data_IF_372116534493
#
_entry.id   IF_372116534493
#
_cell.length_a   1.000
_cell.length_b   1.000
_cell.length_c   1.000
_cell.angle_alpha   90.00
_cell.angle_beta   90.00
_cell.angle_gamma   90.00
#
_symmetry.space_group_name_H-M   'P 1'
#
loop_
_entity.id
_entity.type
_entity.pdbx_description
1 polymer ?
#
# COMPACT_ATOMS: atom_id res chain seq x y z
N UNK A 1 -7.58 71.34 16.48
CA UNK A 1 -8.20 69.85 16.14
C UNK A 1 -9.03 69.30 15.09
N UNK A 2 -9.01 69.80 13.94
CA UNK A 2 -9.36 68.97 12.92
C UNK A 2 -8.25 68.61 11.81
N UNK A 3 -7.11 69.00 12.28
CA UNK A 3 -5.77 68.20 11.45
C UNK A 3 -5.70 67.24 12.15
N UNK A 4 -5.10 67.35 13.63
CA UNK A 4 -5.22 66.23 14.65
C UNK A 4 -5.86 64.86 14.63
N UNK A 5 -7.35 65.04 14.23
CA UNK A 5 -7.96 64.24 14.16
C UNK A 5 -7.96 63.18 12.72
N UNK A 6 -7.73 64.15 11.76
CA UNK A 6 -7.65 63.45 10.22
C UNK A 6 -5.86 62.43 10.33
N UNK A 7 -5.31 63.19 11.26
CA UNK A 7 -3.57 62.40 10.91
C UNK A 7 -3.70 61.28 11.92
N UNK A 8 -4.54 61.37 12.90
CA UNK A 8 -5.04 59.74 13.71
C UNK A 8 -5.92 58.64 12.77
N UNK A 9 -6.87 59.19 11.84
CA UNK A 9 -7.54 58.25 10.95
C UNK A 9 -6.72 57.45 10.24
N UNK A 10 -5.72 58.51 9.34
CA UNK A 10 -4.94 58.14 8.43
C UNK A 10 -3.89 57.23 9.03
N UNK A 11 -3.32 57.21 10.03
CA UNK A 11 -2.26 56.16 10.79
C UNK A 11 -3.10 54.88 10.76
N UNK A 12 -4.62 54.89 11.88
CA UNK A 12 -5.23 53.66 11.63
C UNK A 12 -5.94 52.78 10.32
N UNK A 13 -5.80 53.71 9.36
CA UNK A 13 -6.12 52.97 8.21
C UNK A 13 -5.01 52.77 7.85
N UNK A 14 -3.65 53.10 7.55
CA UNK A 14 -1.69 52.46 7.49
C UNK A 14 -1.61 51.23 8.06
N UNK A 15 -1.78 51.15 9.38
CA UNK A 15 -1.50 50.16 10.46
C UNK A 15 -3.20 48.67 10.10
N UNK A 16 -3.80 48.81 9.35
CA UNK A 16 -4.61 47.79 8.83
C UNK A 16 -4.57 47.31 7.34
N UNK A 17 -3.81 47.50 6.75
CA UNK A 17 -2.83 46.79 5.98
C UNK A 17 -1.56 46.10 5.76
N UNK A 18 -1.17 46.01 6.92
CA UNK A 18 0.46 45.23 6.94
C UNK A 18 -0.25 44.11 7.67
N UNK A 19 -1.51 43.34 7.56
CA UNK A 19 -1.43 42.58 8.03
C UNK A 19 -1.87 40.87 6.96
N UNK A 20 -2.21 41.95 5.83
CA UNK A 20 -2.81 40.67 4.99
C UNK A 20 -2.10 39.50 3.78
N UNK A 21 -0.52 40.19 4.49
CA UNK A 21 0.90 39.37 3.94
C UNK A 21 1.31 38.18 5.10
N UNK A 22 0.74 38.03 6.38
CA UNK A 22 1.33 36.88 7.14
C UNK A 22 0.38 35.85 6.78
N UNK A 23 -0.03 35.63 5.95
CA UNK A 23 -0.54 33.98 5.34
C UNK A 23 -0.59 33.61 4.05
N UNK A 24 -0.10 34.53 2.97
CA UNK A 24 0.77 33.65 1.76
C UNK A 24 2.14 33.10 1.79
N UNK A 25 1.59 31.52 2.02
CA UNK A 25 2.22 30.83 2.03
C UNK A 25 3.12 30.66 0.30
N UNK A 26 4.55 30.83 0.52
CA UNK A 26 5.07 31.62 -1.20
C UNK A 26 5.53 30.22 -1.50
N UNK A 27 5.21 28.70 -0.56
CA UNK A 27 5.76 27.62 -1.49
C UNK A 27 5.10 26.88 -2.07
N UNK A 28 5.75 26.05 -2.97
CA UNK A 28 4.58 26.03 -4.26
C UNK A 28 3.59 24.72 -3.78
N UNK A 29 2.71 24.71 -3.80
CA UNK A 29 1.16 23.33 -3.82
C UNK A 29 2.33 22.00 -3.83
N UNK A 30 2.00 21.40 -2.90
CA UNK A 30 2.57 19.89 -2.34
C UNK A 30 1.71 19.07 -4.00
N UNK A 31 2.08 18.48 -4.85
CA UNK A 31 1.29 17.37 -5.54
C UNK A 31 1.24 16.13 -4.51
N UNK A 32 -0.09 15.99 -5.06
CA UNK A 32 -0.46 14.26 -4.59
C UNK A 32 0.02 13.60 -5.05
N UNK A 33 0.58 11.94 -5.28
CA UNK A 33 0.24 11.47 -6.49
C UNK A 33 -0.03 9.85 -5.79
N UNK A 34 -0.46 9.31 -6.71
CA UNK A 34 -1.71 8.07 -6.51
C UNK A 34 -1.44 6.86 -7.24
N UNK A 35 -1.01 5.88 -6.68
CA UNK A 35 -0.84 4.72 -7.09
C UNK A 35 -2.01 3.53 -7.23
N UNK A 36 -2.20 3.00 -8.48
CA UNK A 36 -3.82 1.91 -8.61
C UNK A 36 -3.42 0.44 -8.88
N UNK A 37 -3.99 -0.07 -8.10
CA UNK A 37 -3.90 -1.37 -7.94
C UNK A 37 -3.34 -2.03 -9.49
N UNK A 38 -2.72 -3.21 -9.70
CA UNK A 38 -2.94 -3.47 -11.02
C UNK A 38 -4.11 -4.68 -11.69
N UNK A 39 -4.41 -3.94 -13.05
CA UNK A 39 -5.26 -5.11 -13.59
C UNK A 39 -4.67 -6.10 -13.65
N UNK A 40 -5.72 -7.29 -12.35
CA UNK A 40 -5.29 -8.74 -12.77
C UNK A 40 -6.46 -9.15 -13.30
N UNK A 41 -6.19 -10.24 -14.50
CA UNK A 41 -6.90 -10.67 -15.30
C UNK A 41 -7.46 -11.72 -14.28
N UNK A 42 -9.12 -11.44 -14.48
CA UNK A 42 -9.56 -12.99 -13.64
C UNK A 42 -9.59 -14.12 -14.51
N UNK A 43 -9.03 -15.59 -14.03
CA UNK A 43 -8.76 -16.73 -15.02
C UNK A 43 -10.40 -17.10 -14.73
N UNK A 44 -10.89 -17.37 -16.46
CA UNK A 44 -11.85 -18.25 -16.92
C UNK A 44 -11.76 -19.31 -16.12
N UNK A 45 -12.21 -19.66 -14.82
CA UNK A 45 -12.47 -21.35 -14.55
C UNK A 45 -12.07 -20.91 -13.06
N UNK A 46 -11.83 -19.96 -12.43
CA UNK A 46 -11.70 -20.25 -11.19
C UNK A 46 -12.56 -20.70 -10.13
N UNK A 47 -11.65 -21.19 -8.69
CA UNK A 47 -11.93 -22.39 -7.98
C UNK A 47 -13.79 -21.76 -7.24
N UNK A 48 -14.61 -22.71 -7.46
CA UNK A 48 -15.96 -22.28 -6.64
C UNK A 48 -15.57 -21.66 -5.33
N UNK A 49 -16.90 -20.31 -5.47
CA UNK A 49 -16.39 -19.72 -4.44
C UNK A 49 -16.72 -20.05 -2.92
N UNK A 50 -16.95 -21.42 -2.77
CA UNK A 50 -17.40 -22.05 -1.63
C UNK A 50 -15.80 -23.01 -1.24
N UNK A 51 -14.98 -23.04 -2.06
CA UNK A 51 -13.85 -23.87 -2.13
C UNK A 51 -12.75 -23.05 -2.01
N UNK A 52 -12.97 -21.81 -2.27
CA UNK A 52 -11.67 -20.91 -2.47
C UNK A 52 -11.07 -20.76 -1.02
N UNK A 53 -10.26 -20.27 -0.39
CA UNK A 53 -9.67 -19.77 0.76
C UNK A 53 -10.20 -18.47 0.65
N UNK A 54 -10.41 -17.89 2.14
CA UNK A 54 -10.52 -16.71 2.78
C UNK A 54 -9.24 -16.06 3.04
N UNK A 55 -8.21 -14.95 3.27
CA UNK A 55 -7.31 -14.44 3.38
C UNK A 55 -7.49 -13.16 3.78
N UNK A 56 -6.55 -12.64 5.02
CA UNK A 56 -6.80 -11.25 5.78
C UNK A 56 -5.61 -10.87 5.56
N UNK A 57 -4.72 -9.61 5.15
CA UNK A 57 -4.29 -8.72 5.39
C UNK A 57 -3.90 -8.00 6.38
N UNK A 58 -2.92 -8.42 7.12
CA UNK A 58 -2.55 -7.78 8.71
C UNK A 58 -2.07 -6.11 7.99
N UNK A 59 -1.96 -5.49 8.97
CA UNK A 59 -1.09 -3.94 8.77
C UNK A 59 0.15 -4.61 8.21
N UNK A 60 1.16 -3.66 7.19
CA UNK A 60 2.11 -4.01 7.24
C UNK A 60 2.89 -3.40 7.63
N UNK A 61 4.03 -3.45 7.65
CA UNK A 61 5.78 -2.74 8.45
C UNK A 61 6.26 -2.38 7.11
N UNK A 62 7.41 -1.51 7.92
CA UNK A 62 7.96 -0.90 6.94
C UNK A 62 9.72 -1.00 7.59
N UNK A 63 10.60 -0.75 6.88
CA UNK A 63 11.82 -0.80 7.28
C UNK A 63 11.52 0.87 8.04
N UNK A 64 12.69 1.30 8.67
CA UNK A 64 12.58 2.04 8.88
C UNK A 64 12.97 3.38 8.09
N UNK A 65 12.49 4.39 8.61
CA UNK A 65 12.64 5.65 7.34
C UNK A 65 11.53 5.73 5.87
N UNK A 66 10.74 4.33 6.43
CA UNK A 66 10.09 4.12 4.91
C UNK A 66 9.01 4.34 4.97
N UNK A 67 7.87 4.60 6.03
CA UNK A 67 6.63 4.48 6.55
C UNK A 67 6.55 6.39 6.59
N UNK A 68 6.41 6.63 5.46
CA UNK A 68 6.37 8.34 5.34
C UNK A 68 5.28 8.47 3.59
N UNK A 69 4.65 9.78 3.62
CA UNK A 69 4.09 10.17 2.98
C UNK A 69 5.24 10.64 1.17
N UNK A 70 6.36 10.87 2.17
CA UNK A 70 6.65 11.43 0.81
C UNK A 70 7.59 10.01 -0.03
N UNK A 71 7.70 10.80 -1.63
CA UNK A 71 8.31 9.80 -2.31
C UNK A 71 10.26 9.75 -2.28
N UNK A 72 10.02 8.61 -1.61
CA UNK A 72 11.71 8.25 -1.30
C UNK A 72 11.93 8.32 -2.49
N UNK A 73 14.09 8.48 -2.66
CA UNK A 73 14.64 8.48 -3.14
C UNK A 73 15.85 7.89 -2.73
N UNK A 74 17.24 6.93 -3.19
CA UNK A 74 18.07 6.58 -2.56
C UNK A 74 19.59 7.45 -3.81
N UNK A 75 19.88 8.17 -3.17
CA UNK A 75 21.18 8.95 -3.47
C UNK A 75 22.48 8.24 -3.97
N UNK A 76 23.08 8.61 -4.95
CA UNK A 76 24.60 7.69 -5.26
C UNK A 76 25.27 7.88 -4.41
N UNK A 77 25.64 8.39 -3.32
CA UNK A 77 26.19 8.18 -2.44
C UNK A 77 25.64 7.32 -0.75
N UNK A 78 24.48 6.93 -1.11
CA UNK A 78 23.75 6.21 -0.33
C UNK A 78 22.45 6.75 0.49
N UNK A 79 22.88 8.33 0.20
CA UNK A 79 21.72 9.04 1.01
C UNK A 79 20.24 8.64 0.97
N UNK A 80 19.19 8.50 1.60
CA UNK A 80 17.98 8.61 1.35
C UNK A 80 17.71 10.06 1.74
N UNK A 81 17.11 10.38 0.63
CA UNK A 81 15.83 11.67 0.65
C UNK A 81 14.58 11.41 0.05
N UNK A 82 13.85 12.54 -0.51
CA UNK A 82 12.70 12.82 -0.85
C UNK A 82 12.58 13.65 -1.99
N UNK A 83 11.85 13.76 -2.80
CA UNK A 83 11.37 14.61 -4.05
C UNK A 83 10.44 15.65 -3.28
N UNK A 84 11.02 16.99 -3.52
CA UNK A 84 10.46 17.92 -3.24
C UNK A 84 9.12 18.09 -3.64
N UNK A 85 8.06 18.65 -3.26
CA UNK A 85 6.69 18.94 -3.39
C UNK A 85 6.11 17.77 -4.19
N UNK A 86 6.55 17.00 -3.90
CA UNK A 86 5.47 15.49 -4.24
C UNK A 86 5.15 14.25 -3.07
N UNK A 87 4.38 13.76 -2.80
CA UNK A 87 3.72 12.99 -1.77
C UNK A 87 2.87 12.05 -2.19
N UNK A 88 2.65 10.92 -1.28
CA UNK A 88 1.23 10.09 -1.28
C UNK A 88 0.49 10.51 -0.78
N UNK A 89 -0.38 9.96 -0.82
CA UNK A 89 -2.10 10.48 0.12
C UNK A 89 -2.09 9.95 1.16
N UNK A 90 -1.07 9.21 1.53
CA UNK A 90 -1.09 8.29 3.26
C UNK A 90 0.26 7.93 3.40
N UNK A 91 0.58 7.44 4.53
CA UNK A 91 1.63 6.82 4.76
C UNK A 91 2.36 5.35 3.73
N UNK A 92 3.26 5.13 3.68
CA UNK A 92 3.66 3.90 2.73
C UNK A 92 3.20 3.04 3.12
N UNK A 93 2.87 2.26 4.34
CA UNK A 93 2.34 0.87 4.74
C UNK A 93 0.65 1.09 4.76
N UNK A 94 0.28 2.36 4.29
CA UNK A 94 -1.50 2.11 4.24
C UNK A 94 -1.78 1.86 2.91
N UNK A 95 -0.85 2.81 2.44
CA UNK A 95 -1.04 2.99 0.73
C UNK A 95 -0.65 1.21 0.34
N UNK A 96 0.34 0.66 0.57
CA UNK A 96 0.74 -1.04 0.34
C UNK A 96 -0.24 -1.79 0.69
N UNK A 97 -0.84 -1.79 2.25
CA UNK A 97 -2.09 -2.57 2.31
C UNK A 97 -3.17 -2.15 1.33
N UNK A 98 -4.00 -1.18 1.12
CA UNK A 98 -4.80 -0.90 0.22
C UNK A 98 -5.00 -1.38 -1.42
N UNK A 99 -3.31 -1.27 -1.82
CA UNK A 99 -2.95 -1.79 -2.58
C UNK A 99 -2.86 -3.71 -2.66
N UNK A 100 -2.37 -3.97 -2.21
CA UNK A 100 -2.63 -5.72 -1.28
C UNK A 100 -4.01 -5.77 -1.93
N UNK A 101 -4.90 -5.63 -0.79
CA UNK A 101 -6.08 -5.56 -0.64
C UNK A 101 -6.83 -5.77 -2.08
N UNK A 102 -6.46 -4.78 -2.55
CA UNK A 102 -7.32 -4.22 -4.13
C UNK A 102 -6.89 -5.34 -5.20
N UNK A 103 -5.20 -5.82 -5.29
CA UNK A 103 -5.09 -6.56 -5.68
C UNK A 103 -5.53 -7.90 -5.83
N UNK A 104 -5.69 -8.71 -4.62
CA UNK A 104 -5.83 -9.80 -4.11
C UNK A 104 -7.22 -9.94 -4.60
N UNK A 105 -8.37 -9.05 -4.24
CA UNK A 105 -9.69 -9.32 -4.54
C UNK A 105 -10.18 -8.83 -6.21
N UNK A 106 -9.16 -8.65 -6.87
CA UNK A 106 -9.32 -8.03 -8.30
C UNK A 106 -9.35 -9.48 -8.98
N UNK A 107 -7.61 -10.50 -8.37
CA UNK A 107 -7.77 -11.44 -9.08
C UNK A 107 -8.99 -12.62 -9.03
N UNK A 108 -9.70 -12.63 -8.18
CA UNK A 108 -11.22 -13.48 -8.28
C UNK A 108 -10.96 -15.31 -7.42
N UNK A 109 -8.89 -15.45 -7.12
CA UNK A 109 -8.97 -16.41 -6.28
C UNK A 109 -9.41 -16.89 -5.12
N UNK A 110 -9.91 -15.56 -3.97
CA UNK A 110 -10.03 -16.02 -2.80
C UNK A 110 -11.62 -15.61 -2.51
N UNK A 111 -12.07 -16.33 -1.43
CA UNK A 111 -13.66 -16.40 -1.15
C UNK A 111 -13.73 -14.98 -0.57
N UNK A 112 -12.82 -14.35 0.25
CA UNK A 112 -12.99 -13.42 0.36
C UNK A 112 -11.17 -12.70 0.79
N UNK A 113 -11.05 -11.23 1.09
CA UNK A 113 -9.81 -10.69 1.35
C UNK A 113 -10.38 -9.34 1.97
N UNK A 114 -9.65 -9.73 3.06
CA UNK A 114 -10.05 -8.94 4.28
C UNK A 114 -9.16 -7.90 4.72
N UNK A 115 -9.41 -6.69 5.13
CA UNK A 115 -7.79 -6.01 5.74
C UNK A 115 -8.31 -6.34 7.22
N UNK A 116 -6.58 -5.46 8.11
CA UNK A 116 -6.71 -5.61 8.93
C UNK A 116 -7.67 -5.45 10.23
N UNK A 117 -8.70 -4.55 9.40
CA UNK A 117 -9.77 -3.58 10.72
C UNK A 117 -10.90 -4.81 10.74
N UNK A 118 -10.86 -5.46 9.27
CA UNK A 118 -12.25 -6.93 9.18
C UNK A 118 -12.64 -7.48 10.38
N UNK A 119 -14.06 -7.58 10.77
CA UNK A 119 -13.80 -8.24 12.11
C UNK A 119 -14.66 -9.55 11.55
N UNK A 120 -14.74 -9.88 10.51
CA UNK A 120 -14.69 -11.63 10.14
C UNK A 120 -13.68 -12.15 10.20
N UNK A 121 -14.09 -13.25 10.44
CA UNK A 121 -12.99 -14.50 10.52
C UNK A 121 -12.54 -14.64 9.12
N UNK A 122 -11.34 -14.96 8.77
CA UNK A 122 -9.98 -15.54 7.57
C UNK A 122 -9.76 -17.03 7.79
N UNK A 123 -9.19 -17.71 7.18
CA UNK A 123 -8.55 -18.93 7.23
C UNK A 123 -6.81 -19.15 6.93
N UNK A 124 -6.62 -17.91 6.57
CA UNK A 124 -5.12 -17.50 6.64
C UNK A 124 -4.55 -15.60 6.93
N UNK A 125 -3.66 -15.62 7.32
CA UNK A 125 -3.38 -14.41 7.91
C UNK A 125 -1.66 -14.11 6.95
N UNK A 126 -1.56 -12.82 6.08
CA UNK A 126 -0.77 -12.66 5.05
C UNK A 126 -0.34 -11.22 5.78
N UNK A 127 1.10 -11.75 6.13
CA UNK A 127 1.77 -10.23 7.01
C UNK A 127 3.00 -9.94 5.83
N UNK A 128 3.22 -8.32 5.72
CA UNK A 128 3.75 -7.75 4.58
C UNK A 128 5.08 -6.84 4.98
N UNK A 129 6.04 -7.15 5.10
CA UNK A 129 7.13 -6.04 4.89
C UNK A 129 7.23 -5.73 4.13
N UNK A 130 7.39 -4.02 4.17
CA UNK A 130 8.43 -3.11 3.02
C UNK A 130 9.99 -3.07 3.43
N UNK A 131 10.69 -4.07 2.17
CA UNK A 131 12.03 -3.69 2.47
C UNK A 131 12.52 -2.28 1.29
N UNK A 132 11.75 -2.32 0.64
CA UNK A 132 12.44 -1.03 -0.41
C UNK A 132 10.78 -0.47 -1.27
N UNK A 133 10.99 0.89 -1.66
CA UNK A 133 9.79 1.36 -1.83
C UNK A 133 10.41 3.11 -1.96
N UNK A 134 11.29 2.87 -3.14
CA UNK A 134 12.26 4.14 -3.22
C UNK A 134 12.79 4.15 -4.98
N UNK A 135 13.05 5.46 -5.75
CA UNK A 135 13.86 5.54 -6.79
C UNK A 135 15.26 5.53 -6.38
N UNK A 136 16.02 4.61 -6.66
CA UNK A 136 17.44 4.38 -7.14
C UNK A 136 18.37 5.06 -8.17
N UNK A 137 19.09 5.66 -7.69
CA UNK A 137 19.92 6.87 -8.66
C UNK A 137 21.45 6.35 -8.24
N UNK A 138 21.84 5.19 -7.68
CA UNK A 138 23.17 4.53 -6.97
C UNK A 138 23.32 3.86 -8.47
N UNK A 139 22.90 3.33 -9.64
CA UNK A 139 23.45 2.90 -10.65
C UNK A 139 23.93 3.77 -11.99
N UNK A 140 23.94 4.93 -11.42
CA UNK A 140 24.62 6.36 -12.48
C UNK A 140 23.83 6.73 -13.75
N UNK A 141 22.76 6.70 -14.12
CA UNK A 141 22.15 6.85 -15.13
C UNK A 141 21.34 7.69 -15.00
N UNK A 142 21.02 8.31 -16.61
CA UNK A 142 20.24 9.91 -16.18
C UNK A 142 19.25 10.23 -16.12
N UNK A 143 17.88 8.60 -15.28
CA UNK A 143 16.62 8.95 -15.11
C UNK A 143 17.15 7.84 -13.67
N UNK A 144 16.38 7.79 -12.92
CA UNK A 144 16.36 6.62 -11.81
C UNK A 144 15.64 5.19 -11.90
N UNK A 145 16.33 3.96 -11.32
CA UNK A 145 15.24 3.00 -11.36
C UNK A 145 14.53 2.84 -10.00
N UNK A 146 13.02 2.70 -10.36
CA UNK A 146 12.12 2.35 -9.07
C UNK A 146 12.58 0.80 -8.71
N UNK A 147 12.29 0.77 -7.29
CA UNK A 147 12.62 -0.35 -6.85
C UNK A 147 11.63 -0.84 -5.62
N UNK A 148 10.44 -1.50 -5.57
CA UNK A 148 10.05 -1.94 -4.35
C UNK A 148 10.21 -3.41 -3.91
N UNK A 149 10.54 -4.01 -2.58
CA UNK A 149 10.57 -5.19 -2.49
C UNK A 149 9.53 -5.60 -1.37
N UNK A 150 8.62 -6.43 -1.00
CA UNK A 150 8.26 -6.83 -0.03
C UNK A 150 8.57 -8.07 0.25
N UNK A 151 8.86 -8.20 1.73
CA UNK A 151 8.90 -9.81 2.48
C UNK A 151 7.47 -10.29 3.16
N UNK A 152 6.91 -11.27 2.76
CA UNK A 152 5.78 -12.09 3.05
C UNK A 152 5.81 -13.51 3.86
N UNK A 153 5.28 -13.32 4.76
CA UNK A 153 4.81 -14.62 5.44
C UNK A 153 3.40 -14.69 5.39
N UNK A 154 3.35 -16.39 5.40
CA UNK A 154 1.85 -16.42 5.14
C UNK A 154 1.62 -17.64 6.60
N UNK A 155 0.20 -17.12 7.16
CA UNK A 155 0.00 -18.53 8.31
C UNK A 155 -1.46 -18.95 8.63
N UNK A 156 -1.86 -19.65 9.14
CA UNK A 156 -2.92 -20.78 8.92
C UNK A 156 -3.23 -20.09 10.78
N UNK A 157 -4.29 -19.62 10.60
CA UNK A 157 -5.05 -18.42 11.86
C UNK A 157 -4.95 -19.48 12.56
N UNK A 158 -6.02 -20.63 12.46
CA UNK A 158 -6.11 -22.25 13.45
C UNK A 158 -5.14 -22.64 13.66
N UNK A 159 -4.67 -22.80 15.29
CA UNK A 159 -3.19 -23.49 15.15
C UNK A 159 -1.89 -22.00 15.03
N UNK A 160 -2.21 -21.16 14.77
CA UNK A 160 -1.11 -19.58 14.51
C UNK A 160 0.47 -20.16 13.54
N UNK A 161 -0.09 -21.44 12.80
CA UNK A 161 1.21 -21.98 11.94
C UNK A 161 1.78 -21.05 11.10
N UNK A 162 2.94 -20.71 10.75
CA UNK A 162 3.43 -19.79 9.74
C UNK A 162 3.84 -21.15 8.73
N UNK A 163 3.13 -21.05 7.08
CA UNK A 163 2.68 -22.42 5.94
C UNK A 163 3.87 -21.60 5.02
N UNK A 164 4.56 -20.63 5.18
CA UNK A 164 5.18 -20.10 3.86
C UNK A 164 5.87 -18.72 3.82
N UNK A 165 7.13 -18.25 3.72
CA UNK A 165 7.70 -17.28 3.88
C UNK A 165 8.41 -17.14 1.99
N UNK A 166 8.30 -15.69 1.57
CA UNK A 166 8.57 -15.47 0.61
C UNK A 166 8.68 -14.44 -0.32
N UNK A 167 9.89 -13.51 -0.86
CA UNK A 167 10.28 -12.35 -1.47
C UNK A 167 9.52 -12.09 -2.27
N UNK A 168 8.83 -11.39 -2.27
CA UNK A 168 8.52 -10.29 -3.92
C UNK A 168 9.32 -9.08 -4.32
N UNK A 169 9.60 -8.70 -5.32
CA UNK A 169 10.18 -7.46 -6.16
C UNK A 169 9.56 -7.00 -7.19
N UNK A 170 9.33 -5.83 -7.50
CA UNK A 170 9.26 -5.27 -9.24
C UNK A 170 10.60 -3.77 -9.23
N UNK A 171 10.56 -3.88 -9.83
CA UNK A 171 11.51 -2.87 -10.76
C UNK A 171 11.49 -2.32 -11.99
N UNK A 172 11.60 -0.92 -12.25
CA UNK A 172 11.00 -0.25 -13.73
C UNK A 172 12.22 1.36 -13.34
N UNK A 173 12.80 0.92 -14.83
CA UNK A 173 13.66 2.41 -14.70
C UNK A 173 12.27 3.84 -15.38
N UNK A 174 12.48 4.79 -14.69
CA UNK A 174 12.31 6.24 -14.79
C UNK A 174 12.75 6.28 -16.60
N UNK A 175 11.39 6.51 -17.71
CA UNK A 175 11.93 7.17 -19.03
C UNK A 175 12.80 8.80 -18.86
N UNK A 176 12.44 8.87 -17.93
CA UNK A 176 13.50 10.49 -17.72
C UNK A 176 13.59 10.56 -16.14
N UNK A 177 14.07 12.09 -16.13
CA UNK A 177 14.18 12.41 -14.80
C UNK A 177 13.32 13.28 -14.50
N UNK A 178 12.24 13.00 -15.22
CA UNK A 178 11.01 13.78 -14.15
C UNK A 178 10.04 13.04 -13.59
N UNK A 179 9.49 13.80 -12.71
CA UNK A 179 8.52 13.44 -11.39
C UNK A 179 7.45 12.67 -12.34
N UNK A 180 6.58 12.49 -13.23
CA UNK A 180 5.98 12.26 -13.88
C UNK A 180 6.23 10.58 -14.16
N UNK A 181 7.15 10.88 -14.64
CA UNK A 181 7.93 9.55 -15.30
C UNK A 181 8.39 8.72 -14.17
N UNK A 182 9.07 9.23 -13.11
CA UNK A 182 9.26 8.15 -11.79
C UNK A 182 8.13 7.70 -11.33
N UNK A 183 6.93 8.68 -11.20
CA UNK A 183 5.77 8.17 -10.57
C UNK A 183 5.48 6.77 -11.00
N UNK A 184 5.68 6.95 -12.85
CA UNK A 184 4.81 6.25 -13.86
C UNK A 184 5.58 4.61 -13.68
N UNK A 185 7.10 5.30 -13.09
CA UNK A 185 7.83 4.00 -12.84
C UNK A 185 7.59 3.16 -11.46
N UNK A 186 7.52 3.98 -10.81
CA UNK A 186 6.54 3.44 -9.24
C UNK A 186 5.22 2.59 -9.29
N UNK A 187 4.47 2.97 -10.48
CA UNK A 187 3.06 2.00 -10.65
C UNK A 187 3.70 1.05 -11.04
N UNK A 188 4.55 0.66 -12.41
CA UNK A 188 5.17 -0.39 -12.75
C UNK A 188 5.89 -1.16 -12.02
N UNK A 189 6.42 -1.06 -11.09
CA UNK A 189 7.58 -1.28 -10.08
C UNK A 189 6.58 -2.15 -9.35
N UNK A 190 5.34 -1.60 -8.67
CA UNK A 190 4.35 -1.74 -7.91
C UNK A 190 3.94 -2.88 -8.24
N UNK A 191 3.42 -2.83 -9.66
CA UNK A 191 2.16 -3.62 -10.11
C UNK A 191 2.69 -5.22 -10.42
N UNK A 192 4.36 -5.01 -10.49
CA UNK A 192 4.90 -6.48 -10.88
C UNK A 192 5.44 -6.46 -9.67
N UNK A 193 5.64 -6.01 -8.42
CA UNK A 193 5.33 -6.55 -7.06
C UNK A 193 4.08 -7.54 -6.78
N UNK A 194 3.28 -6.66 -7.02
CA UNK A 194 1.64 -7.04 -6.15
C UNK A 194 1.09 -8.35 -7.20
N UNK A 195 1.56 -8.09 -8.61
CA UNK A 195 1.07 -9.32 -9.13
C UNK A 195 2.00 -10.86 -8.91
N UNK A 196 3.34 -10.59 -8.34
CA UNK A 196 3.71 -11.62 -7.98
C UNK A 196 3.68 -12.07 -6.41
N UNK A 197 3.42 -11.17 -5.81
CA UNK A 197 2.84 -11.60 -4.44
C UNK A 197 1.47 -12.06 -4.32
N UNK A 198 0.41 -12.04 -5.26
CA UNK A 198 -0.89 -12.15 -5.73
C UNK A 198 -0.96 -14.32 -6.15
N UNK A 199 0.39 -14.38 -6.96
CA UNK A 199 0.95 -15.67 -7.59
C UNK A 199 1.22 -16.07 -6.31
N UNK A 200 2.34 -16.07 -5.90
CA UNK A 200 2.77 -16.79 -4.75
C UNK A 200 1.87 -17.17 -3.31
N UNK A 201 1.27 -15.92 -3.06
CA UNK A 201 0.82 -16.11 -2.51
C UNK A 201 -0.78 -17.34 -2.03
N UNK A 202 -1.46 -17.56 -3.43
CA UNK A 202 -2.07 -18.59 -3.70
C UNK A 202 -1.72 -19.85 -4.00
N UNK A 203 0.14 -19.83 -4.45
CA UNK A 203 0.53 -21.27 -4.14
C UNK A 203 0.72 -21.92 -3.00
N UNK A 204 1.85 -20.55 -2.33
CA UNK A 204 1.89 -21.50 -0.92
C UNK A 204 0.38 -21.82 -0.54
N UNK A 205 -1.09 -21.06 -0.29
CA UNK A 205 -2.06 -21.06 0.34
C UNK A 205 -2.87 -22.66 -0.49
N UNK A 206 -2.59 -22.74 -1.65
CA UNK A 206 -2.93 -24.33 -2.35
C UNK A 206 -2.37 -25.74 -1.64
N UNK A 207 -0.68 -25.33 -1.93
CA UNK A 207 -0.38 -26.35 -1.27
C UNK A 207 -0.07 -26.63 0.16
N UNK A 208 -0.92 -25.81 1.04
CA UNK A 208 -1.20 -26.05 2.48
C UNK A 208 -2.58 -26.38 2.44
N UNK A 209 -3.61 -26.29 1.28
CA UNK A 209 -4.88 -26.79 1.68
C UNK A 209 -4.84 -28.08 0.92
N UNK A 210 -3.96 -28.40 -0.36
CA UNK A 210 -3.79 -29.57 -0.49
C UNK A 210 -3.25 -30.67 0.94
N UNK A 211 -1.94 -30.43 1.65
CA UNK A 211 -1.62 -31.35 2.52
C UNK A 211 -2.80 -31.44 4.19
N UNK A 212 -3.86 -30.32 4.11
CA UNK A 212 -4.87 -30.56 4.99
C UNK A 212 -6.51 -30.23 4.35
N UNK A 213 -6.58 -31.53 3.78
CA UNK A 213 -7.97 -31.30 3.65
C UNK A 213 -9.37 -31.09 4.55
N UNK A 214 -9.76 -29.61 4.56
CA UNK A 214 -10.45 -29.82 5.60
C UNK A 214 -11.62 -30.78 5.29
N UNK A 215 -11.86 -31.44 6.26
CA UNK A 215 -12.97 -32.60 6.73
C UNK A 215 -14.02 -31.97 6.73
N UNK A 216 -15.25 -31.98 5.60
CA UNK A 216 -16.80 -31.88 5.65
C UNK A 216 -17.07 -31.86 6.92
N UNK A 217 -18.03 -30.81 7.63
CA UNK A 217 -18.87 -31.50 8.86
C UNK A 217 -19.53 -32.76 9.09
N UNK A 218 -19.26 -33.81 9.77
CA UNK A 218 -19.64 -34.87 10.02
C UNK A 218 -21.29 -34.80 9.80
N UNK A 219 -22.10 -35.53 9.08
CA UNK A 219 -23.46 -35.07 8.75
C UNK A 219 -24.52 -35.63 9.96
N UNK A 220 -23.72 -36.09 11.28
CA UNK A 220 -24.14 -36.75 12.81
C UNK A 220 -24.27 -36.03 14.10
N UNK A 221 -24.73 -34.92 14.02
CA UNK A 221 -25.38 -33.25 14.60
C UNK A 221 -27.11 -33.42 14.77
N UNK A 222 -27.47 -33.74 13.72
CA UNK A 222 -28.79 -33.53 13.45
C UNK A 222 -29.46 -34.75 13.75
N UNK A 223 -29.52 -35.39 14.03
CA UNK A 223 -30.18 -36.62 14.93
C UNK A 223 -30.87 -37.32 15.94
N UNK A 224 -30.07 -36.30 16.61
CA UNK A 224 -30.75 -36.79 18.37
C UNK A 224 -31.02 -35.11 18.59
N UNK A 225 -32.58 -34.84 17.98
CA UNK A 225 -33.27 -34.39 18.73
C UNK A 225 -34.42 -35.65 19.71
N UNK A 226 -34.16 -35.85 20.99
CA UNK A 226 -35.35 -36.29 22.04
C UNK A 226 -36.86 -35.71 21.84
N UNK A 227 -37.51 -36.64 21.42
CA UNK A 227 -39.23 -36.77 21.58
C UNK A 227 -39.83 -36.55 22.84
N UNK A 228 -40.00 -35.36 22.93
CA UNK A 228 -40.86 -35.49 24.11
C UNK A 228 -41.89 -34.31 23.95
#
# INVERSE_FOLDING_TARGET
>A
MKHCLRLLTCLVLALGAACTGLFTSNERPEQTYYLRAPAVPTPEGGLSPKAAPSLRVARPFADPGLDTTHLMLLEPDHRMSFYTGARWPAPMTEMVSALVVQTLRASGQWRSVADSGSPFPSDYLLQVTVRRFDADYTQGGPAPTVQVALDCVIGRRDGREVIGTFVVSGSAAAGENRLGAVVGAFEQATDAALTALGSQALAVVSADAARHPQNPPSPEASSQRPSQ
#
